data_IF_887653493568
#
_entry.id   IF_887653493568
#
_cell.length_a   1.000
_cell.length_b   1.000
_cell.length_c   1.000
_cell.angle_alpha   90.00
_cell.angle_beta   90.00
_cell.angle_gamma   90.00
#
_symmetry.space_group_name_H-M   'P 1'
#
loop_
_entity.id
_entity.type
_entity.pdbx_description
1 polymer ?
#
# COMPACT_ATOMS: atom_id res chain seq x y z
N UNK A 1 -2.48 12.61 -17.91
CA UNK A 1 -0.95 12.27 -16.69
C UNK A 1 0.15 12.40 -17.39
N UNK A 2 1.07 13.47 -16.95
CA UNK A 2 2.31 13.96 -17.37
C UNK A 2 3.24 12.98 -17.51
N UNK A 3 4.29 13.25 -18.73
CA UNK A 3 5.13 12.73 -19.16
C UNK A 3 6.16 12.43 -18.07
N UNK A 4 6.02 13.07 -17.40
CA UNK A 4 7.13 12.53 -15.75
C UNK A 4 6.35 11.64 -14.96
N UNK A 5 5.07 11.49 -14.80
CA UNK A 5 4.62 10.35 -13.61
C UNK A 5 4.80 9.44 -14.88
N UNK A 6 4.64 9.23 -16.16
CA UNK A 6 4.93 7.79 -16.78
C UNK A 6 6.03 7.53 -16.55
N UNK A 7 7.49 8.34 -17.01
CA UNK A 7 8.73 7.84 -16.40
C UNK A 7 9.00 7.25 -15.02
N UNK A 8 8.31 7.97 -14.43
CA UNK A 8 8.63 7.38 -12.68
C UNK A 8 8.00 5.96 -12.40
N UNK A 9 6.92 5.75 -13.22
CA UNK A 9 6.61 4.75 -13.28
C UNK A 9 7.20 3.88 -14.12
N UNK A 10 7.41 3.80 -14.76
CA UNK A 10 8.56 2.93 -16.04
C UNK A 10 9.75 2.89 -15.31
N UNK A 11 10.29 3.81 -14.38
CA UNK A 11 11.41 3.82 -13.64
C UNK A 11 11.42 2.95 -12.77
N UNK A 12 9.93 2.51 -11.55
CA UNK A 12 9.92 2.24 -11.00
C UNK A 12 9.92 -0.08 -11.44
N UNK A 13 9.13 0.00 -13.07
CA UNK A 13 8.58 -0.90 -13.45
C UNK A 13 10.41 -2.29 -13.97
N UNK A 14 11.18 -1.04 -14.02
CA UNK A 14 12.72 -1.07 -14.43
C UNK A 14 13.41 -1.70 -12.98
N UNK A 15 13.06 -1.97 -11.90
CA UNK A 15 13.90 -2.63 -10.55
C UNK A 15 13.03 -3.45 -10.14
N UNK A 16 11.89 -4.41 -10.91
CA UNK A 16 11.10 -5.53 -10.53
C UNK A 16 12.22 -6.43 -10.47
N UNK A 17 13.18 -6.77 -11.71
CA UNK A 17 14.23 -7.83 -11.44
C UNK A 17 15.85 -7.47 -10.61
N UNK A 18 15.58 -8.10 -9.28
CA UNK A 18 16.52 -8.01 -8.68
C UNK A 18 17.97 -8.50 -9.24
N UNK A 19 18.54 -7.98 -9.78
CA UNK A 19 19.56 -8.39 -10.81
C UNK A 19 21.28 -8.03 -10.66
N UNK A 20 21.17 -7.08 -9.45
CA UNK A 20 21.99 -5.87 -8.71
C UNK A 20 22.12 -6.37 -7.17
N UNK A 21 23.05 -5.72 -6.59
CA UNK A 21 23.30 -5.80 -5.51
C UNK A 21 22.02 -5.17 -4.59
N UNK A 22 22.11 -5.85 -3.66
CA UNK A 22 20.20 -4.82 -2.95
C UNK A 22 20.37 -3.41 -2.72
N UNK A 23 21.97 -2.99 -2.42
CA UNK A 23 22.52 -1.86 -1.76
C UNK A 23 22.01 -0.53 -3.28
N UNK A 24 22.54 -1.17 -4.25
CA UNK A 24 22.33 -0.62 -5.25
C UNK A 24 21.09 -0.47 -6.10
N UNK A 25 20.19 -1.32 -5.77
CA UNK A 25 18.82 -1.38 -5.89
C UNK A 25 17.74 -0.47 -5.03
N UNK A 26 17.97 -0.57 -3.72
CA UNK A 26 17.61 0.71 -2.96
C UNK A 26 18.13 2.01 -2.78
N UNK A 27 19.48 2.30 -3.41
CA UNK A 27 19.96 3.94 -3.69
C UNK A 27 19.13 4.46 -4.56
N UNK A 28 18.63 3.69 -5.98
CA UNK A 28 17.88 3.60 -6.97
C UNK A 28 16.46 4.01 -7.02
N UNK A 29 15.68 2.68 -5.82
CA UNK A 29 14.57 3.57 -5.06
C UNK A 29 14.64 4.72 -4.40
N UNK A 30 14.89 4.64 -3.77
CA UNK A 30 15.39 5.93 -3.00
C UNK A 30 15.43 7.34 -3.64
N UNK A 31 16.41 7.42 -4.99
CA UNK A 31 16.40 8.50 -5.68
C UNK A 31 15.27 8.29 -6.47
N UNK A 32 14.71 7.92 -7.37
CA UNK A 32 13.15 7.69 -7.67
C UNK A 32 11.99 8.27 -6.79
N UNK A 33 11.60 7.50 -5.84
CA UNK A 33 11.08 8.13 -4.45
C UNK A 33 10.74 9.91 -4.53
N UNK A 34 12.37 9.99 -4.27
CA UNK A 34 12.92 11.54 -3.91
C UNK A 34 12.41 12.65 -5.19
N UNK A 35 12.56 11.80 -6.21
CA UNK A 35 12.72 12.66 -7.21
C UNK A 35 11.02 13.15 -7.46
N UNK A 36 10.35 11.86 -7.41
CA UNK A 36 8.59 11.84 -7.28
C UNK A 36 7.92 12.64 -6.51
N UNK A 37 9.10 12.69 -5.38
CA UNK A 37 8.02 13.88 -4.13
C UNK A 37 8.19 15.23 -4.71
N UNK A 38 9.18 15.69 -5.09
CA UNK A 38 9.89 17.00 -5.40
C UNK A 38 8.66 17.43 -7.32
N UNK A 39 8.46 16.53 -8.10
CA UNK A 39 7.53 16.50 -9.31
C UNK A 39 6.37 16.49 -8.76
N UNK A 40 5.47 15.92 -7.59
CA UNK A 40 4.13 15.80 -7.42
C UNK A 40 3.94 16.74 -6.57
N UNK A 41 4.79 17.21 -6.19
CA UNK A 41 4.24 18.73 -5.84
C UNK A 41 3.73 19.93 -6.80
N UNK A 42 4.49 19.50 -7.94
CA UNK A 42 4.00 20.44 -8.96
C UNK A 42 2.79 19.87 -9.72
N UNK A 43 2.29 18.52 -9.56
CA UNK A 43 1.60 17.88 -10.27
C UNK A 43 0.18 18.10 -9.68
N UNK A 44 0.29 18.06 -8.15
CA UNK A 44 -1.26 18.92 -7.69
C UNK A 44 -1.77 20.15 -8.12
N UNK A 45 -0.53 21.08 -8.62
CA UNK A 45 -1.17 22.15 -9.23
C UNK A 45 -1.92 21.88 -10.53
N UNK A 46 -1.94 20.69 -11.04
CA UNK A 46 -2.44 20.56 -12.46
C UNK A 46 -3.71 19.69 -12.73
N UNK A 47 -4.16 19.17 -11.57
CA UNK A 47 -5.88 18.83 -11.38
C UNK A 47 -5.54 16.92 -12.16
N UNK A 48 -5.08 16.48 -11.79
CA UNK A 48 -4.36 14.98 -12.21
C UNK A 48 -5.77 14.19 -11.54
N UNK A 49 -6.45 14.71 -10.45
CA UNK A 49 -7.64 13.80 -9.80
C UNK A 49 -8.80 13.80 -10.16
N UNK A 50 -9.24 12.78 -10.89
CA UNK A 50 -10.68 13.04 -11.47
C UNK A 50 -11.41 12.10 -10.10
N UNK A 51 -13.05 12.45 -9.96
CA UNK A 51 -13.92 11.56 -9.09
C UNK A 51 -13.36 9.94 -9.30
N UNK A 52 -13.42 9.71 -7.62
CA UNK A 52 -13.15 8.42 -7.69
C UNK A 52 -14.91 7.42 -8.07
N UNK A 53 -14.72 6.85 -9.40
CA UNK A 53 -15.46 6.08 -9.66
C UNK A 53 -15.73 4.61 -8.90
N UNK A 54 -16.99 4.66 -7.95
CA UNK A 54 -17.09 3.72 -7.39
C UNK A 54 -17.28 1.33 -7.70
N UNK A 55 -16.76 0.99 -6.96
CA UNK A 55 -17.27 -0.28 -6.95
C UNK A 55 -18.53 -0.69 -7.44
N UNK A 56 -18.04 -1.71 -8.17
CA UNK A 56 -19.14 -2.97 -8.63
C UNK A 56 -18.77 -3.87 -7.50
N UNK A 57 -19.58 -4.55 -6.44
CA UNK A 57 -19.82 -5.77 -5.46
C UNK A 57 -19.11 -7.09 -6.77
N UNK A 58 -18.36 -7.67 -6.53
CA UNK A 58 -18.51 -8.80 -6.84
C UNK A 58 -19.42 -9.62 -7.07
N UNK A 59 -20.02 -10.53 -8.21
CA UNK A 59 -21.21 -10.97 -8.18
C UNK A 59 -20.63 -12.61 -7.59
N UNK A 60 -21.26 -13.18 -6.93
CA UNK A 60 -21.22 -14.86 -6.56
C UNK A 60 -20.27 -15.59 -7.03
N UNK A 61 -19.31 -15.78 -7.17
CA UNK A 61 -18.19 -16.69 -7.88
C UNK A 61 -17.48 -17.51 -6.53
N UNK A 62 -16.54 -18.58 -7.06
CA UNK A 62 -15.81 -18.65 -6.39
C UNK A 62 -14.58 -18.06 -6.60
N UNK A 63 -13.95 -17.51 -5.43
CA UNK A 63 -12.71 -16.65 -5.58
C UNK A 63 -11.87 -17.38 -5.27
N UNK A 64 -10.45 -17.14 -6.01
CA UNK A 64 -9.45 -18.05 -5.55
C UNK A 64 -7.85 -17.03 -5.08
N UNK A 65 -6.99 -17.25 -4.91
CA UNK A 65 -5.73 -16.27 -4.43
C UNK A 65 -5.61 -14.79 -4.23
N UNK A 66 -5.53 -13.96 -4.87
CA UNK A 66 -5.51 -12.80 -4.46
C UNK A 66 -6.64 -12.26 -4.56
N UNK A 67 -7.71 -12.34 -4.99
CA UNK A 67 -9.13 -11.86 -5.46
C UNK A 67 -9.92 -12.73 -4.06
N UNK A 68 -9.75 -13.41 -3.30
CA UNK A 68 -10.61 -14.39 -2.43
C UNK A 68 -9.98 -13.56 -1.46
N UNK A 69 -8.22 -13.02 -1.17
CA UNK A 69 -7.86 -12.27 0.38
C UNK A 69 -8.50 -10.95 0.38
N UNK A 70 -8.55 -10.47 -1.09
CA UNK A 70 -9.17 -9.03 -1.33
C UNK A 70 -10.62 -8.51 -0.37
N UNK A 71 -11.55 -10.06 -0.94
CA UNK A 71 -12.49 -10.32 -0.61
C UNK A 71 -13.11 -10.34 0.69
N UNK A 72 -12.20 -11.03 1.51
CA UNK A 72 -11.58 -11.45 3.33
C UNK A 72 -11.05 -9.84 4.09
N UNK A 73 -10.46 -9.30 3.47
CA UNK A 73 -10.37 -8.30 4.02
C UNK A 73 -11.23 -7.40 3.87
N UNK A 74 -12.17 -6.94 2.89
CA UNK A 74 -13.08 -6.16 3.11
C UNK A 74 -14.41 -6.92 4.15
N UNK A 75 -14.82 -7.78 3.80
CA UNK A 75 -15.85 -9.02 4.86
C UNK A 75 -15.10 -8.97 6.10
N UNK A 76 -14.04 -9.20 6.94
CA UNK A 76 -13.69 -9.10 8.19
C UNK A 76 -13.25 -7.57 8.79
N UNK A 77 -13.62 -6.61 7.92
CA UNK A 77 -13.00 -5.79 8.48
C UNK A 77 -13.87 -5.12 9.11
N UNK A 78 -13.27 -4.83 10.71
CA UNK A 78 -12.26 -4.41 11.23
C UNK A 78 -11.13 -5.25 11.07
N UNK A 79 -10.11 -5.33 10.86
CA UNK A 79 -9.19 -6.07 10.74
C UNK A 79 -7.66 -5.52 11.94
N UNK A 80 -7.62 -6.61 13.23
CA UNK A 80 -6.45 -6.60 13.90
C UNK A 80 -5.06 -7.14 12.74
N UNK A 81 -3.95 -6.18 12.98
CA UNK A 81 -2.49 -6.72 12.34
C UNK A 81 -1.91 -6.66 13.66
N UNK A 82 -1.17 -7.95 14.15
CA UNK A 82 -1.13 -8.25 15.51
C UNK A 82 0.61 -8.50 15.23
N UNK A 83 1.15 -7.75 16.38
CA UNK A 83 2.43 -7.83 16.59
C UNK A 83 2.53 -8.82 17.59
N UNK A 84 3.72 -9.37 17.59
CA UNK A 84 4.25 -10.41 18.87
C UNK A 84 4.72 -9.37 19.82
N UNK A 85 3.90 -9.93 21.03
CA UNK A 85 3.61 -9.68 22.85
C UNK A 85 2.78 -8.47 22.73
N UNK A 86 0.91 -9.11 21.91
CA UNK A 86 -0.29 -8.76 21.75
C UNK A 86 -0.28 -7.04 21.78
N UNK A 87 0.59 -6.51 20.43
CA UNK A 87 0.45 -4.67 20.14
C UNK A 87 -0.05 -5.42 18.93
N UNK A 88 -1.47 -4.61 18.99
CA UNK A 88 -2.15 -4.34 17.30
C UNK A 88 -2.34 -2.88 17.27
N UNK A 89 -2.86 -3.37 15.80
CA UNK A 89 -3.57 -2.10 14.88
C UNK A 89 -4.85 -2.43 14.25
N UNK A 90 -5.56 -1.57 14.24
CA UNK A 90 -7.00 -1.89 13.76
C UNK A 90 -6.82 -1.15 12.22
N UNK A 91 -6.70 -1.85 11.25
CA UNK A 91 -7.19 -1.57 9.99
C UNK A 91 -8.76 -2.04 9.75
N UNK A 92 -9.23 -0.97 9.04
CA UNK A 92 -10.26 -0.73 8.80
C UNK A 92 -10.55 -0.48 7.44
N UNK A 93 -10.96 -1.44 6.16
CA UNK A 93 -10.73 -1.77 5.08
C UNK A 93 -12.11 -0.98 4.24
N UNK A 94 -12.13 0.10 3.71
CA UNK A 94 -13.44 0.75 2.94
C UNK A 94 -13.74 0.02 1.67
N UNK A 95 -12.08 0.05 0.60
CA UNK A 95 -12.93 -0.39 -1.10
C UNK A 95 -11.88 -1.49 -1.39
N UNK A 96 -12.15 -2.00 -2.30
CA UNK A 96 -11.26 -3.08 -3.19
C UNK A 96 -11.29 -2.72 -4.55
N UNK A 97 -10.15 -2.91 -5.18
CA UNK A 97 -9.58 -2.28 -6.58
C UNK A 97 -9.99 -0.80 -6.64
N UNK A 98 -9.56 0.47 -5.61
CA UNK A 98 -9.51 1.55 -5.30
C UNK A 98 -8.35 2.07 -6.84
N UNK A 99 -9.30 3.08 -7.01
CA UNK A 99 -8.33 3.61 -8.17
C UNK A 99 -7.82 5.39 -7.77
N UNK A 100 -6.53 4.87 -7.62
CA UNK A 100 -5.29 5.74 -7.52
C UNK A 100 -5.13 6.84 -8.43
N UNK A 101 -4.98 6.50 -9.81
CA UNK A 101 -4.60 7.17 -10.69
C UNK A 101 -5.89 6.77 -12.21
N UNK A 102 -5.53 7.60 -13.01
CA UNK A 102 -6.59 6.97 -14.47
C UNK A 102 -5.29 7.63 -15.19
N UNK A 103 -4.96 6.28 -16.29
CA UNK A 103 -4.15 6.05 -17.13
C UNK A 103 -4.78 6.57 -18.46
N UNK A 104 -4.13 7.41 -19.37
CA UNK A 104 -4.43 6.59 -20.76
C UNK A 104 -5.15 5.68 -21.27
N UNK A 105 -4.28 4.20 -20.92
CA UNK A 105 -4.82 3.04 -21.39
C UNK A 105 -5.25 2.27 -20.27
N UNK A 106 -5.51 3.01 -18.96
CA UNK A 106 -6.51 2.17 -17.76
C UNK A 106 -6.47 3.06 -16.79
N UNK A 107 -6.29 2.35 -15.46
CA UNK A 107 -6.10 2.92 -14.37
C UNK A 107 -5.27 2.43 -13.20
N UNK A 108 -4.68 3.07 -12.27
CA UNK A 108 -3.42 2.73 -11.73
C UNK A 108 -4.21 2.42 -10.33
N UNK A 109 -4.66 1.22 -9.72
CA UNK A 109 -5.46 0.19 -8.62
C UNK A 109 -4.42 0.29 -7.29
N UNK A 110 -4.84 0.40 -6.07
CA UNK A 110 -4.38 -0.58 -5.04
C UNK A 110 -5.70 -1.72 -5.13
N UNK A 111 -5.30 -2.65 -4.77
CA UNK A 111 -5.69 -3.93 -4.58
C UNK A 111 -7.14 -3.56 -3.56
N UNK A 112 -6.63 -2.96 -2.18
CA UNK A 112 -7.66 -2.26 -1.41
C UNK A 112 -7.03 -0.85 -0.84
N UNK A 113 -8.25 -0.14 -0.50
CA UNK A 113 -8.10 1.23 0.46
C UNK A 113 -8.54 0.53 1.72
N UNK A 114 -7.89 1.39 2.89
CA UNK A 114 -8.07 0.93 4.42
C UNK A 114 -7.58 2.49 5.09
N UNK A 115 -8.12 2.34 5.99
CA UNK A 115 -7.57 3.19 7.37
C UNK A 115 -7.07 2.26 8.67
N UNK A 116 -5.90 3.32 9.15
CA UNK A 116 -5.44 2.48 10.15
C UNK A 116 -5.27 3.46 11.23
N UNK A 117 -5.89 2.89 12.45
CA UNK A 117 -6.03 3.55 13.75
C UNK A 117 -4.53 3.46 14.16
N UNK A 118 -3.90 4.75 14.86
CA UNK A 118 -2.96 5.21 15.69
C UNK A 118 -3.06 6.40 16.28
N UNK A 119 -2.55 6.19 17.70
CA UNK A 119 -2.91 7.41 18.69
C UNK A 119 -3.96 7.93 18.53
N UNK A 120 -4.91 7.69 18.33
CA UNK A 120 -6.59 8.22 17.97
C UNK A 120 -6.39 8.63 16.22
N UNK A 121 -5.94 8.58 15.66
CA UNK A 121 -5.82 9.09 14.45
C UNK A 121 -5.91 8.03 13.69
N UNK A 122 -6.58 8.71 12.47
CA UNK A 122 -6.89 7.43 11.17
C UNK A 122 -5.76 7.59 10.34
N UNK A 123 -4.52 6.83 10.06
CA UNK A 123 -4.24 6.82 8.31
C UNK A 123 -4.56 6.07 7.33
N UNK A 124 -4.55 7.29 6.15
CA UNK A 124 -5.08 5.99 4.70
C UNK A 124 -4.03 4.97 4.30
N UNK A 125 -4.52 4.08 4.35
CA UNK A 125 -3.14 3.40 3.86
C UNK A 125 -3.60 2.50 2.67
N UNK A 126 -2.80 2.06 1.63
CA UNK A 126 -3.03 2.02 0.51
C UNK A 126 -2.23 0.04 0.68
N UNK A 127 -3.17 -0.81 -0.01
CA UNK A 127 -3.33 -2.37 0.22
C UNK A 127 -2.82 -2.78 -0.80
N UNK A 128 -1.61 -3.30 -0.86
CA UNK A 128 -1.46 -4.64 -2.26
C UNK A 128 -0.94 -5.99 -1.71
N UNK A 129 -1.95 -7.09 -2.64
CA UNK A 129 -2.14 -8.17 -1.93
C UNK A 129 -1.43 -8.95 -3.37
N UNK A 130 -0.62 -10.11 -2.35
CA UNK A 130 0.26 -10.91 -3.47
C UNK A 130 0.19 -12.70 -2.95
N UNK A 131 -0.15 -13.55 -3.71
CA UNK A 131 -0.10 -14.88 -3.53
C UNK A 131 1.04 -15.66 -3.95
N UNK A 132 1.50 -15.09 -5.40
CA UNK A 132 2.10 -16.51 -6.45
C UNK A 132 3.44 -15.16 -7.35
N UNK A 133 2.58 -14.17 -7.83
CA UNK A 133 3.30 -13.83 -9.52
C UNK A 133 4.54 -12.57 -8.76
N UNK A 134 4.77 -12.29 -7.88
CA UNK A 134 5.89 -11.50 -7.60
C UNK A 134 6.62 -11.66 -5.89
N UNK A 135 7.80 -11.37 -6.36
CA UNK A 135 8.69 -11.21 -5.09
C UNK A 135 8.39 -10.24 -3.57
N UNK A 136 8.44 -10.57 -2.52
CA UNK A 136 8.64 -9.41 -1.91
C UNK A 136 9.01 -8.02 -2.11
N UNK A 137 10.26 -8.19 -2.61
CA UNK A 137 10.81 -6.24 -3.17
C UNK A 137 10.14 -6.25 -4.28
N UNK A 138 9.34 -6.11 -4.69
CA UNK A 138 8.71 -6.15 -5.93
C UNK A 138 7.17 -5.36 -5.14
N UNK A 139 6.20 -6.24 -4.74
CA UNK A 139 5.77 -6.01 -4.09
C UNK A 139 5.75 -4.17 -3.05
N UNK A 140 6.44 -4.52 -2.19
CA UNK A 140 7.39 -3.29 -1.91
C UNK A 140 6.94 -2.12 -2.99
N UNK A 141 8.04 -2.09 -4.13
CA UNK A 141 8.38 -1.15 -5.10
C UNK A 141 7.40 -0.83 -5.33
N UNK A 142 6.38 -1.66 -5.99
CA UNK A 142 5.05 -1.37 -6.35
C UNK A 142 3.75 -0.55 -5.57
N UNK A 143 3.68 -1.06 -4.41
CA UNK A 143 3.28 -0.24 -3.18
C UNK A 143 3.54 1.09 -2.90
N UNK A 144 4.72 1.63 -2.98
CA UNK A 144 5.44 2.82 -2.90
C UNK A 144 4.35 3.56 -4.00
N UNK A 145 4.39 3.23 -5.57
CA UNK A 145 4.08 3.74 -6.13
C UNK A 145 2.51 4.61 -5.61
N UNK A 146 1.78 3.36 -5.53
CA UNK A 146 0.25 3.60 -4.30
C UNK A 146 0.31 4.44 -3.08
N UNK A 147 1.68 4.13 -2.51
CA UNK A 147 1.50 5.18 -1.34
C UNK A 147 1.82 6.83 -1.60
N UNK A 148 2.25 7.00 -3.07
CA UNK A 148 2.71 8.35 -3.35
C UNK A 148 1.29 8.91 -4.15
N UNK A 149 0.31 7.79 -4.77
CA UNK A 149 -0.43 8.00 -5.74
C UNK A 149 -1.88 8.44 -4.16
N UNK A 150 -1.63 7.86 -2.97
CA UNK A 150 -2.53 7.66 -1.61
C UNK A 150 -2.62 9.32 -0.97
N UNK A 151 -1.19 9.33 -1.05
CA UNK A 151 -0.58 11.18 -0.35
C UNK A 151 -1.04 12.16 -1.78
N UNK A 152 -0.94 11.88 -2.50
CA UNK A 152 -1.75 12.99 -3.92
C UNK A 152 -3.42 13.13 -3.50
N UNK A 153 -3.97 11.73 -3.53
CA UNK A 153 -5.42 11.92 -3.49
C UNK A 153 -5.91 11.95 -1.76
N UNK A 154 -5.43 12.53 -1.03
CA UNK A 154 -5.89 12.35 0.74
C UNK A 154 -6.99 13.41 0.61
N UNK A 155 -7.21 14.53 0.10
CA UNK A 155 -8.45 15.28 -0.20
C UNK A 155 -10.17 14.55 -0.56
N UNK A 156 -9.56 14.11 -1.28
CA UNK A 156 -10.69 12.92 -2.28
C UNK A 156 -11.15 11.78 -1.54
N UNK A 157 -9.67 11.21 -0.54
CA UNK A 157 -9.89 10.13 -0.21
C UNK A 157 -10.71 10.42 1.27
N UNK A 158 -10.18 12.16 1.89
CA UNK A 158 -11.16 12.04 2.86
C UNK A 158 -12.36 12.53 3.22
N UNK A 159 -12.96 12.90 2.14
CA UNK A 159 -14.15 13.14 1.07
C UNK A 159 -14.89 11.75 1.20
N UNK A 160 -14.56 10.63 0.36
CA UNK A 160 -14.56 9.66 0.31
C UNK A 160 -15.20 8.97 1.92
N UNK A 161 -14.08 8.83 2.41
CA UNK A 161 -13.87 8.30 4.06
C UNK A 161 -15.06 8.80 4.54
N UNK A 162 -15.63 10.00 4.31
CA UNK A 162 -16.79 10.81 5.30
C UNK A 162 -17.80 10.09 4.93
N UNK A 163 -18.30 10.13 3.62
CA UNK A 163 -19.08 9.10 2.95
C UNK A 163 -19.72 7.69 3.27
N UNK A 164 -18.48 7.27 3.52
CA UNK A 164 -18.37 5.60 4.61
C UNK A 164 -18.80 5.78 5.89
N UNK A 165 -19.12 7.21 6.94
CA UNK A 165 -19.34 7.20 8.06
C UNK A 165 -17.91 6.84 9.32
N UNK A 166 -16.88 7.18 8.27
CA UNK A 166 -15.36 7.25 8.87
C UNK A 166 -15.40 8.83 9.02
N UNK A 167 -16.44 9.80 9.12
CA UNK A 167 -16.89 11.23 9.19
C UNK A 167 -16.37 12.28 10.84
N UNK A 168 -16.58 11.10 11.51
CA UNK A 168 -16.11 11.43 13.21
C UNK A 168 -15.06 11.14 13.68
N UNK A 169 -14.32 10.22 12.45
CA UNK A 169 -12.82 9.88 12.95
C UNK A 169 -12.09 10.94 12.67
N UNK A 170 -11.03 11.61 13.68
CA UNK A 170 -9.86 12.07 13.32
C UNK A 170 -9.11 11.77 11.84
N UNK A 171 -9.38 12.13 10.86
CA UNK A 171 -8.85 12.17 9.63
C UNK A 171 -7.27 12.62 9.79
N UNK A 172 -6.29 12.40 9.91
CA UNK A 172 -5.40 13.25 9.63
C UNK A 172 -5.03 13.44 8.69
N UNK A 173 -4.83 14.71 8.23
CA UNK A 173 -4.03 15.57 6.72
C UNK A 173 -2.89 14.62 7.12
N UNK A 174 -2.95 13.34 6.43
CA UNK A 174 -1.92 12.42 6.78
C UNK A 174 0.04 12.94 6.50
N UNK A 175 0.56 13.69 7.37
CA UNK A 175 1.79 14.66 6.69
C UNK A 175 2.89 13.05 6.08
N UNK A 176 2.40 11.21 6.91
CA UNK A 176 2.87 10.61 6.58
C UNK A 176 2.13 9.64 5.14
N UNK A 177 2.73 8.69 4.20
CA UNK A 177 1.88 7.87 3.76
C UNK A 177 2.02 6.65 4.19
N UNK A 178 1.11 6.06 3.87
CA UNK A 178 1.52 4.78 4.37
C UNK A 178 0.88 3.61 3.35
N UNK A 179 1.52 2.07 3.58
CA UNK A 179 1.07 1.31 2.62
C UNK A 179 1.23 -0.29 3.46
N UNK A 180 0.65 -0.97 3.39
CA UNK A 180 0.57 -2.10 3.34
C UNK A 180 0.60 -3.36 2.15
N UNK A 181 1.73 -4.27 2.54
CA UNK A 181 1.94 -5.72 1.51
C UNK A 181 1.47 -6.77 2.31
N UNK A 182 0.29 -7.60 1.91
CA UNK A 182 -0.11 -8.70 2.22
C UNK A 182 0.35 -9.73 1.60
N UNK A 183 0.66 -10.86 1.79
CA UNK A 183 0.77 -12.16 1.35
C UNK A 183 0.56 -13.68 2.57
N UNK A 184 0.41 -14.93 1.90
CA UNK A 184 0.74 -16.05 2.85
C UNK A 184 1.57 -15.70 3.44
N UNK A 185 1.97 -16.63 4.29
CA UNK A 185 3.49 -16.92 5.22
C UNK A 185 4.76 -17.89 4.50
N UNK A 186 3.89 -18.10 3.39
CA UNK A 186 4.57 -19.45 2.87
C UNK A 186 5.45 -18.37 1.82
N UNK A 187 4.67 -17.10 1.20
CA UNK A 187 5.13 -16.18 0.18
C UNK A 187 6.22 -15.83 0.58
N UNK A 188 6.32 -15.30 1.92
CA UNK A 188 7.64 -14.46 2.45
C UNK A 188 8.84 -15.55 2.77
N UNK A 189 8.29 -16.62 3.22
CA UNK A 189 9.52 -17.82 3.29
C UNK A 189 10.48 -18.34 1.99
N UNK A 190 8.86 -18.80 0.77
CA UNK A 190 10.11 -18.85 -0.36
C UNK A 190 11.21 -17.84 -1.23
N UNK A 191 10.97 -16.33 -0.64
CA UNK A 191 11.26 -15.70 -1.25
C UNK A 191 12.16 -14.72 -0.36
N UNK A 192 12.81 -15.70 0.95
CA UNK A 192 13.46 -14.96 1.46
C UNK A 192 14.89 -13.68 1.34
N UNK A 193 15.53 -14.35 0.40
CA UNK A 193 16.57 -13.37 0.06
C UNK A 193 15.89 -11.68 -0.66
N UNK A 194 15.03 -11.86 -1.47
CA UNK A 194 13.70 -10.43 -1.56
C UNK A 194 13.22 -10.12 -0.35
N UNK A 195 12.72 -10.79 0.54
CA UNK A 195 12.40 -10.19 1.79
C UNK A 195 13.38 -9.51 2.21
N UNK A 196 14.55 -9.97 2.98
CA UNK A 196 15.33 -9.33 3.34
C UNK A 196 15.80 -8.02 2.59
N UNK A 197 15.87 -7.93 1.30
CA UNK A 197 16.11 -6.53 0.69
C UNK A 197 14.92 -5.32 0.73
N UNK A 198 13.42 -6.00 0.75
CA UNK A 198 12.61 -5.63 0.79
C UNK A 198 12.60 -4.83 2.78
N UNK A 199 12.61 -5.30 3.16
CA UNK A 199 12.94 -4.99 4.76
C UNK A 199 13.86 -4.10 4.69
N UNK A 200 14.98 -4.24 4.34
CA UNK A 200 16.40 -3.15 4.50
C UNK A 200 15.73 -1.77 3.44
N UNK A 201 14.87 -1.91 2.50
CA UNK A 201 14.63 -0.73 1.75
C UNK A 201 13.32 -0.12 2.96
N UNK A 202 12.37 -0.53 3.48
CA UNK A 202 11.45 0.14 4.54
C UNK A 202 12.19 0.46 5.38
N UNK A 203 13.31 0.07 6.02
CA UNK A 203 13.97 1.00 6.93
C UNK A 203 14.55 1.93 6.58
N UNK A 204 15.46 2.09 5.28
CA UNK A 204 15.62 3.11 4.67
C UNK A 204 14.91 4.28 4.20
N UNK A 205 13.50 3.42 4.15
CA UNK A 205 12.58 4.88 3.76
C UNK A 205 11.91 5.10 4.89
N UNK A 206 11.74 4.66 5.71
CA UNK A 206 11.09 5.02 7.44
C UNK A 206 12.38 5.78 7.98
N UNK A 207 13.59 5.62 7.66
CA UNK A 207 15.00 7.25 8.19
C UNK A 207 14.59 8.37 7.19
N UNK A 208 14.46 8.22 5.89
CA UNK A 208 14.70 9.41 5.18
C UNK A 208 13.33 10.05 4.47
N UNK A 209 12.66 9.25 4.59
CA UNK A 209 11.10 9.85 3.88
C UNK A 209 10.01 9.09 4.86
N UNK A 210 9.03 10.15 4.53
CA UNK A 210 7.75 9.99 5.10
C UNK A 210 7.08 8.78 4.70
N UNK A 211 7.63 7.60 3.75
CA UNK A 211 6.85 6.34 3.63
C UNK A 211 6.77 5.41 4.61
N UNK A 212 5.91 4.39 4.93
CA UNK A 212 5.75 3.48 6.11
C UNK A 212 4.82 2.41 5.45
N UNK A 213 5.54 1.74 5.20
CA UNK A 213 5.03 0.11 5.16
C UNK A 213 5.24 -1.10 5.89
N UNK A 214 4.32 -1.37 5.98
CA UNK A 214 3.59 -2.42 7.00
C UNK A 214 3.54 -3.81 6.24
N UNK A 215 4.48 -5.09 6.33
CA UNK A 215 4.10 -6.50 6.42
C UNK A 215 3.58 -7.12 6.78
N UNK A 216 2.76 -8.36 6.25
CA UNK A 216 1.85 -9.22 7.48
C UNK A 216 1.28 -10.45 6.55
N UNK A 217 1.18 -11.18 6.84
CA UNK A 217 0.85 -12.53 6.32
C UNK A 217 -0.79 -12.79 6.74
N UNK A 218 -1.29 -13.29 5.47
CA UNK A 218 -2.84 -13.56 5.88
C UNK A 218 -3.42 -15.08 6.32
N UNK A 219 -2.23 -15.50 7.10
CA UNK A 219 -2.80 -16.71 7.38
C UNK A 219 -4.07 -16.88 8.08
N UNK A 220 -4.12 -16.04 9.33
CA UNK A 220 -5.46 -16.20 10.33
C UNK A 220 -6.28 -14.66 9.55
N UNK A 221 -6.33 -14.75 8.60
CA UNK A 221 -6.92 -13.17 8.11
C UNK A 221 -8.66 -14.03 8.20
N UNK A 222 -9.07 -15.17 8.26
CA UNK A 222 -10.35 -15.28 8.49
C UNK A 222 -11.03 -15.12 9.76
N UNK A 223 -10.05 -15.27 10.50
CA UNK A 223 -10.62 -15.03 12.07
C UNK A 223 -10.35 -13.35 12.23
N UNK A 224 -10.02 -12.53 11.24
CA UNK A 224 -10.17 -11.24 11.11
C UNK A 224 -8.58 -10.44 11.56
N UNK A 225 -7.89 -11.29 11.62
CA UNK A 225 -5.96 -11.06 12.04
C UNK A 225 -5.36 -11.13 10.70
N UNK A 226 -4.45 -10.80 10.75
CA UNK A 226 -3.15 -10.31 10.37
C UNK A 226 -2.35 -10.75 10.87
N UNK A 227 -1.00 -11.32 10.75
CA UNK A 227 0.13 -11.35 11.50
C UNK A 227 1.20 -10.29 10.62
N UNK A 228 1.70 -9.59 11.40
CA UNK A 228 3.17 -8.73 11.39
C UNK A 228 4.42 -9.49 10.93
N UNK A 229 5.29 -8.64 9.86
CA UNK A 229 6.15 -9.58 9.55
C UNK A 229 7.06 -8.79 10.52
N UNK A 230 7.98 -9.35 11.30
CA UNK A 230 9.28 -8.88 11.89
C UNK A 230 9.68 -7.66 10.84
N UNK A 231 10.79 -6.58 11.37
CA UNK A 231 11.13 -5.74 11.03
C UNK A 231 10.92 -4.99 9.92
N UNK A 232 9.74 -5.12 9.46
CA UNK A 232 8.72 -4.40 8.36
C UNK A 232 8.24 -2.83 9.50
N UNK A 233 7.66 -1.94 8.82
CA UNK A 233 7.24 -0.94 9.67
C UNK A 233 6.21 -1.18 10.82
N UNK A 234 6.12 -0.19 12.08
CA UNK A 234 5.50 -0.70 12.99
C UNK A 234 5.80 0.76 13.59
N UNK A 235 3.93 1.47 14.06
CA UNK A 235 4.05 2.71 14.63
C UNK A 235 4.39 2.72 16.14
N UNK A 236 5.55 3.65 16.47
CA UNK A 236 5.83 3.69 18.14
C UNK A 236 5.00 4.40 18.90
#
# INVERSE_FOLDING_TARGET
MSEVYRQWADGFKGLKDFTQPAEMAIKQVLAYYSQAIAESDQAQREGWFHALSYRKKSKDGSYSGEKEIERLLFERSPIEIVREKGRTLSLEVTDQNFPLAKQPKGQVLCDALGFIQHRRKYHPIAIEVKVTDANPWFAVVENLIQIRLTRFNLNNIEQHAIKHSLANKNLQKARGAWGLVLAPSEYFDQNRPHLEAALKLIQELKSKTEARIILASTDDLKEGRLKWIENSYWPS
#
